data_IF_071915060992
#
_entry.id   IF_071915060992
#
_cell.length_a   1.000
_cell.length_b   1.000
_cell.length_c   1.000
_cell.angle_alpha   90.00
_cell.angle_beta   90.00
_cell.angle_gamma   90.00
#
_symmetry.space_group_name_H-M   'P 1'
#
loop_
_entity.id
_entity.type
_entity.pdbx_description
1 polymer ?
#
# COMPACT_ATOMS: atom_id res chain seq x y z
N UNK A 1 30.87 20.95 14.95
CA UNK A 1 30.94 19.89 14.07
C UNK A 1 29.12 19.17 14.16
N UNK A 2 28.37 19.50 14.09
CA UNK A 2 26.63 19.06 14.00
C UNK A 2 26.90 17.90 12.92
N UNK A 3 27.21 16.41 13.38
CA UNK A 3 26.73 15.44 12.24
C UNK A 3 25.51 15.83 11.62
N UNK A 4 25.81 16.02 10.31
CA UNK A 4 24.32 16.05 9.07
C UNK A 4 24.04 14.87 9.80
N UNK A 5 22.64 14.39 10.39
CA UNK A 5 22.28 13.35 10.92
C UNK A 5 21.46 13.03 9.29
N UNK A 6 22.05 11.88 8.74
CA UNK A 6 21.19 11.79 7.47
C UNK A 6 19.79 10.44 7.70
N UNK A 7 19.54 11.10 7.51
CA UNK A 7 18.21 9.82 7.95
C UNK A 7 18.00 8.38 6.83
N UNK A 8 18.64 8.45 5.84
CA UNK A 8 19.02 7.97 4.78
C UNK A 8 19.80 6.42 5.03
N UNK A 9 21.11 7.11 5.56
CA UNK A 9 22.30 6.32 5.41
C UNK A 9 22.00 5.88 7.39
N UNK A 10 21.17 6.44 8.21
CA UNK A 10 20.65 5.69 9.21
C UNK A 10 20.14 4.22 9.14
N UNK A 11 18.59 4.24 7.88
CA UNK A 11 18.14 3.30 7.80
C UNK A 11 18.90 2.36 6.80
N UNK A 12 19.78 2.96 6.36
CA UNK A 12 20.71 1.78 5.46
C UNK A 12 21.27 0.87 6.75
N UNK A 13 22.12 1.56 7.54
CA UNK A 13 23.16 0.70 8.79
C UNK A 13 22.60 -0.21 9.52
N UNK A 14 21.38 0.66 9.91
CA UNK A 14 20.38 0.19 11.03
C UNK A 14 18.84 -0.02 10.72
N UNK A 15 18.75 -1.04 10.06
CA UNK A 15 17.22 -1.37 9.17
C UNK A 15 16.20 -1.59 10.52
N UNK A 16 14.96 -1.10 10.74
CA UNK A 16 14.16 -1.65 11.41
C UNK A 16 13.42 -2.39 10.64
N UNK A 17 12.96 -3.43 11.79
CA UNK A 17 12.28 -5.08 11.02
C UNK A 17 12.84 -5.61 9.82
N UNK A 18 13.91 -5.36 8.99
CA UNK A 18 14.55 -6.10 8.31
C UNK A 18 14.53 -7.89 8.40
N UNK A 19 13.97 -8.56 7.97
CA UNK A 19 13.75 -9.97 8.13
C UNK A 19 13.75 -10.40 9.45
N UNK A 20 12.51 -9.67 9.84
CA UNK A 20 11.76 -9.36 10.70
C UNK A 20 9.84 -9.98 10.95
N UNK A 21 9.28 -10.68 10.14
CA UNK A 21 7.69 -10.64 9.67
C UNK A 21 7.33 -11.47 11.40
N UNK A 22 6.55 -10.34 11.76
CA UNK A 22 5.33 -10.37 12.84
C UNK A 22 4.91 -12.32 12.68
N UNK A 23 4.67 -12.61 13.71
CA UNK A 23 3.89 -13.89 13.59
C UNK A 23 2.67 -13.79 12.80
N UNK A 24 1.91 -14.51 12.39
CA UNK A 24 0.75 -14.71 11.57
C UNK A 24 0.40 -13.37 10.99
N UNK A 25 1.79 -12.94 10.17
CA UNK A 25 1.45 -11.79 9.51
C UNK A 25 0.77 -12.09 7.65
N UNK A 26 -0.26 -10.86 7.40
CA UNK A 26 -0.38 -11.13 5.96
C UNK A 26 0.91 -10.86 5.13
N UNK A 27 1.12 -10.41 4.22
CA UNK A 27 2.26 -10.52 3.54
C UNK A 27 1.42 -9.60 1.95
N UNK A 28 2.83 -8.60 1.83
CA UNK A 28 2.52 -7.94 0.56
C UNK A 28 3.41 -7.70 0.00
N UNK A 29 3.77 -7.64 -1.30
CA UNK A 29 5.15 -7.81 -2.19
C UNK A 29 5.17 -7.07 -3.32
N UNK A 30 6.15 -6.23 -4.05
CA UNK A 30 6.07 -5.36 -5.06
C UNK A 30 7.65 -5.69 -5.57
N UNK A 31 7.91 -5.50 -6.79
CA UNK A 31 9.08 -5.66 -7.53
C UNK A 31 8.69 -6.91 -8.50
N UNK A 32 10.02 -7.33 -8.78
CA UNK A 32 9.96 -8.48 -10.09
C UNK A 32 11.11 -8.00 -11.29
N UNK A 33 11.00 -8.75 -11.81
CA UNK A 33 12.05 -9.49 -13.15
C UNK A 33 12.59 -8.05 -14.14
N UNK A 34 11.95 -6.97 -13.80
CA UNK A 34 12.70 -5.93 -14.74
C UNK A 34 13.81 -5.21 -14.62
N UNK A 35 13.79 -4.91 -13.03
CA UNK A 35 15.17 -4.31 -11.93
C UNK A 35 15.50 -5.36 -11.10
N UNK A 36 15.46 -6.52 -10.68
CA UNK A 36 15.72 -7.24 -9.97
C UNK A 36 15.35 -7.07 -8.42
N UNK A 37 14.68 -5.42 -8.16
CA UNK A 37 14.08 -5.46 -6.96
C UNK A 37 13.22 -6.11 -6.42
N UNK A 38 13.04 -6.02 -5.44
CA UNK A 38 11.72 -7.28 -4.62
C UNK A 38 11.59 -6.52 -2.85
N UNK A 39 10.76 -5.95 -2.54
CA UNK A 39 10.22 -5.82 -1.18
C UNK A 39 9.04 -6.29 -1.00
N UNK A 40 9.18 -7.35 0.20
CA UNK A 40 8.12 -8.14 0.78
C UNK A 40 7.96 -7.32 2.12
N UNK A 41 6.40 -7.19 2.38
CA UNK A 41 6.23 -6.31 3.74
C UNK A 41 4.88 -7.44 4.22
N UNK A 42 5.56 -7.82 5.43
CA UNK A 42 4.40 -8.73 5.92
C UNK A 42 3.88 -7.59 7.64
N UNK A 43 2.61 -7.67 7.77
CA UNK A 43 2.20 -6.95 8.85
C UNK A 43 0.78 -8.15 9.27
N UNK A 44 1.08 -7.53 11.02
CA UNK A 44 -0.29 -7.61 12.07
C UNK A 44 -1.13 -7.19 12.42
N UNK A 45 -2.29 -7.09 12.57
CA UNK A 45 -2.77 -6.23 13.06
C UNK A 45 -3.69 -6.94 14.63
N UNK A 46 -3.71 -5.97 15.35
CA UNK A 46 -4.19 -6.23 16.50
C UNK A 46 -5.45 -4.62 17.18
N UNK A 47 -6.14 -5.00 17.55
CA UNK A 47 -7.06 -3.64 18.02
C UNK A 47 -7.57 -2.91 17.02
N UNK A 48 -7.31 -2.77 15.96
CA UNK A 48 -7.84 -1.95 14.67
C UNK A 48 -6.40 -1.21 14.44
N UNK A 49 -5.26 -1.41 15.18
CA UNK A 49 -3.71 -0.88 14.64
C UNK A 49 -3.17 -1.66 14.25
N UNK A 50 -2.00 -1.29 13.71
CA UNK A 50 -0.92 -2.03 13.18
C UNK A 50 0.14 -2.71 14.58
N UNK A 51 0.08 -3.86 15.15
CA UNK A 51 0.77 -4.39 16.00
C UNK A 51 2.20 -4.74 16.06
N UNK A 52 2.13 -5.24 14.20
CA UNK A 52 3.72 -6.24 14.34
C UNK A 52 3.79 -5.95 12.49
N UNK A 53 5.04 -4.79 12.16
CA UNK A 53 5.54 -5.05 10.67
C UNK A 53 6.74 -5.56 10.45
N UNK A 54 7.45 -5.76 9.89
CA UNK A 54 8.50 -6.30 9.26
C UNK A 54 8.71 -6.18 7.83
N UNK A 55 10.05 -6.21 7.13
CA UNK A 55 10.16 -6.32 5.74
C UNK A 55 11.21 -7.11 5.35
N UNK A 56 11.42 -8.35 4.32
CA UNK A 56 12.47 -8.12 3.48
C UNK A 56 12.43 -7.84 1.79
N UNK A 57 14.09 -7.24 1.55
CA UNK A 57 14.50 -6.80 0.36
C UNK A 57 15.51 -7.36 -0.44
N UNK A 58 15.37 -7.61 -1.33
CA UNK A 58 15.91 -7.53 -2.30
C UNK A 58 16.75 -7.02 -3.37
N UNK A 59 17.68 -6.32 -3.65
CA UNK A 59 18.12 -5.12 -4.47
C UNK A 59 18.74 -4.35 -3.73
N UNK A 60 18.32 -2.87 -4.15
CA UNK A 60 19.73 -1.73 -3.96
C UNK A 60 19.11 -1.36 -2.34
N UNK A 61 20.56 -0.33 -1.87
CA UNK A 61 20.14 -0.29 -0.60
C UNK A 61 18.74 0.75 -0.38
N UNK A 62 18.87 1.48 -1.06
CA UNK A 62 17.20 2.62 -1.03
C UNK A 62 16.33 1.70 -0.74
N UNK A 63 16.37 0.37 -1.44
CA UNK A 63 14.95 -0.26 -0.86
C UNK A 63 15.22 -0.77 0.30
N UNK A 64 16.09 -1.13 0.75
CA UNK A 64 16.46 -1.36 2.55
C UNK A 64 15.94 -0.09 3.09
N UNK A 65 16.22 0.84 2.91
CA UNK A 65 16.14 2.39 3.56
C UNK A 65 14.55 2.70 3.66
N UNK A 66 14.14 2.28 2.37
CA UNK A 66 12.56 2.66 2.13
C UNK A 66 11.90 1.55 3.24
N UNK A 67 11.97 0.41 3.07
CA UNK A 67 11.25 -0.79 3.97
C UNK A 67 11.24 -0.19 5.56
N UNK A 68 12.50 0.29 6.14
CA UNK A 68 13.26 0.63 7.77
C UNK A 68 12.13 1.97 7.52
N UNK A 69 12.28 2.78 6.98
CA UNK A 69 11.10 3.99 7.37
C UNK A 69 9.61 3.65 7.38
N UNK A 70 9.71 2.71 6.39
CA UNK A 70 8.14 1.98 6.08
C UNK A 70 7.81 1.33 7.20
N UNK A 71 8.50 1.06 7.98
CA UNK A 71 8.01 -0.02 9.88
C UNK A 71 8.06 1.01 10.68
N UNK A 72 8.79 2.20 10.33
CA UNK A 72 8.45 3.59 11.43
C UNK A 72 7.90 4.19 11.64
N UNK A 73 7.20 4.30 9.81
CA UNK A 73 5.95 5.51 10.16
C UNK A 73 4.52 4.70 10.22
N UNK A 74 4.85 3.41 9.99
CA UNK A 74 3.14 2.21 9.96
C UNK A 74 3.33 1.76 11.25
N UNK A 75 4.09 1.41 12.02
CA UNK A 75 3.69 0.91 13.24
C UNK A 75 3.06 1.30 14.55
N UNK A 76 2.31 0.97 14.93
CA UNK A 76 0.92 1.53 15.88
C UNK A 76 0.20 2.27 15.80
N UNK A 77 0.13 2.79 14.12
CA UNK A 77 -0.61 3.28 13.14
C UNK A 77 -2.25 2.50 13.19
N UNK A 78 -3.48 3.39 13.17
CA UNK A 78 -4.48 3.15 12.80
C UNK A 78 -4.79 2.16 11.44
N UNK A 79 -5.82 1.34 11.16
CA UNK A 79 -5.53 0.89 9.90
C UNK A 79 -6.16 1.82 8.47
N UNK A 80 -6.73 2.48 9.15
CA UNK A 80 -7.29 3.65 8.33
C UNK A 80 -5.99 5.01 7.73
N UNK A 81 -5.56 4.83 8.87
CA UNK A 81 -3.88 6.20 9.06
C UNK A 81 -3.27 5.22 8.16
N UNK A 82 -3.13 4.02 8.37
CA UNK A 82 -2.07 3.24 7.46
C UNK A 82 -2.33 3.13 6.26
N UNK A 83 -3.56 3.20 5.44
CA UNK A 83 -4.29 3.43 4.26
C UNK A 83 -4.28 4.55 3.60
N UNK A 84 -3.67 5.40 4.47
CA UNK A 84 -3.62 7.06 3.44
C UNK A 84 -2.12 7.33 3.49
N UNK A 85 -1.63 6.43 4.40
CA UNK A 85 0.13 6.74 3.77
C UNK A 85 0.46 6.49 2.41
N UNK A 86 1.55 7.08 1.92
CA UNK A 86 2.17 7.06 0.62
C UNK A 86 3.70 7.21 0.65
N UNK A 87 3.86 7.07 -0.99
CA UNK A 87 5.88 7.34 -1.26
C UNK A 87 5.73 8.91 -0.41
N UNK A 88 5.34 9.73 -0.63
CA UNK A 88 5.45 11.34 -0.50
C UNK A 88 6.78 11.34 1.22
N UNK A 89 5.31 10.30 2.15
CA UNK A 89 5.54 10.40 3.58
C UNK A 89 7.16 9.31 3.83
N UNK A 90 7.47 8.57 2.67
CA UNK A 90 8.58 8.46 2.72
C UNK A 90 10.04 8.88 2.35
N UNK A 91 9.93 9.45 1.26
CA UNK A 91 10.67 10.67 0.69
C UNK A 91 10.90 11.60 1.63
N UNK A 92 9.92 11.97 2.39
CA UNK A 92 10.38 12.77 3.90
C UNK A 92 11.31 12.44 4.55
N UNK A 93 10.46 11.29 5.65
CA UNK A 93 11.36 10.54 6.32
C UNK A 93 12.76 10.22 6.32
N UNK A 94 13.31 9.88 4.87
CA UNK A 94 14.26 10.02 4.27
C UNK A 94 15.19 11.05 4.16
N UNK A 95 14.67 12.09 4.16
CA UNK A 95 15.08 13.37 4.03
C UNK A 95 15.44 13.81 2.51
N UNK A 96 14.78 12.84 1.84
CA UNK A 96 14.16 13.10 0.06
C UNK A 96 14.97 12.10 -0.16
N UNK A 97 14.62 11.59 -1.43
CA UNK A 97 15.25 10.64 -2.33
C UNK A 97 15.51 11.19 -3.84
N UNK A 98 17.32 10.93 -4.50
CA UNK A 98 17.19 11.36 -5.96
C UNK A 98 16.22 10.43 -6.70
N UNK A 99 16.25 10.90 -7.89
CA UNK A 99 15.14 10.72 -8.72
C UNK A 99 15.70 9.11 -9.23
N UNK A 100 16.85 8.76 -9.35
CA UNK A 100 17.67 6.89 -8.90
C UNK A 100 17.36 6.25 -8.11
N UNK A 101 16.55 6.44 -7.15
CA UNK A 101 16.04 5.93 -6.15
C UNK A 101 14.89 5.66 -5.64
N UNK A 102 13.93 6.78 -6.19
CA UNK A 102 12.40 6.63 -6.33
C UNK A 102 11.59 6.04 -6.37
N UNK A 103 12.02 4.92 -6.73
CA UNK A 103 11.85 3.65 -7.23
C UNK A 103 11.10 2.53 -6.42
N UNK A 104 12.40 3.01 -5.22
CA UNK A 104 12.53 2.16 -4.02
C UNK A 104 11.45 2.82 -3.26
N UNK A 105 10.88 3.68 -3.22
CA UNK A 105 9.67 4.23 -1.91
C UNK A 105 8.37 3.74 -3.29
N UNK A 106 8.43 4.00 -4.63
CA UNK A 106 7.19 3.35 -4.56
C UNK A 106 7.03 1.96 -4.44
N UNK A 107 8.15 0.77 -4.71
CA UNK A 107 7.92 -0.47 -4.48
C UNK A 107 7.24 -0.68 -2.74
N UNK A 108 8.02 0.11 -1.84
CA UNK A 108 7.56 0.19 -0.45
C UNK A 108 5.85 0.66 -0.28
N UNK A 109 5.79 1.58 -1.28
CA UNK A 109 4.01 2.05 -1.14
C UNK A 109 3.05 0.84 -1.36
N UNK A 110 3.54 0.43 -2.64
CA UNK A 110 3.04 -0.75 -3.35
C UNK A 110 2.93 -2.24 -2.36
N UNK A 111 4.30 -2.64 -1.76
CA UNK A 111 4.17 -3.52 -0.85
C UNK A 111 3.54 -3.42 0.38
N UNK A 112 3.50 -2.26 0.70
CA UNK A 112 2.43 -1.92 2.14
C UNK A 112 1.52 -1.73 1.06
N UNK A 113 0.55 -1.61 0.75
CA UNK A 113 -0.71 -1.39 0.02
C UNK A 113 -1.49 -3.08 -0.21
N UNK A 114 -0.08 -3.54 -0.70
CA UNK A 114 -0.82 -5.34 -0.97
C UNK A 114 -1.03 -5.55 0.28
N UNK A 115 -0.09 -5.64 1.55
CA UNK A 115 -0.51 -6.15 2.68
C UNK A 115 -1.84 -5.85 2.80
N UNK A 116 -1.89 -4.27 3.53
CA UNK A 116 -2.94 -3.87 3.92
C UNK A 116 -4.40 -4.57 3.00
N UNK A 117 -4.59 -4.62 1.42
CA UNK A 117 -5.40 -5.41 0.64
C UNK A 117 -5.47 -7.04 1.46
N UNK A 118 -4.73 -7.40 1.66
CA UNK A 118 -4.46 -8.99 2.15
C UNK A 118 -5.13 -8.99 3.81
N UNK A 119 -4.97 -8.12 4.20
CA UNK A 119 -5.68 -7.86 5.48
C UNK A 119 -7.27 -8.06 5.44
N UNK A 120 -7.93 -7.24 4.24
CA UNK A 120 -9.25 -7.17 4.37
C UNK A 120 -9.71 -8.62 3.60
N UNK A 121 -8.74 -8.97 2.33
CA UNK A 121 -9.12 -10.34 1.48
C UNK A 121 -8.91 -11.54 2.70
N UNK A 122 -8.28 -11.50 3.52
CA UNK A 122 -8.48 -12.79 5.23
C UNK A 122 -9.53 -12.90 6.00
N UNK A 123 -10.72 -12.34 5.70
CA UNK A 123 -11.84 -11.87 5.69
C UNK A 123 -12.14 -12.02 7.92
N UNK A 124 -11.23 -11.74 8.36
CA UNK A 124 -11.32 -10.86 9.36
C UNK A 124 -12.61 -10.36 9.95
N UNK A 125 -14.06 -10.79 10.25
CA UNK A 125 -15.09 -9.60 10.34
C UNK A 125 -15.06 -8.64 10.85
N UNK A 126 -14.21 -7.77 11.33
CA UNK A 126 -13.87 -6.79 12.71
C UNK A 126 -12.58 -5.94 12.86
N UNK A 127 -11.95 -6.31 11.07
CA UNK A 127 -10.99 -5.08 11.37
C UNK A 127 -11.09 -3.57 11.34
N UNK A 128 -12.05 -3.22 11.24
CA UNK A 128 -12.22 -1.62 11.58
C UNK A 128 -13.91 -1.45 12.32
N UNK A 129 -13.86 -0.89 13.22
CA UNK A 129 -15.67 -0.33 13.85
C UNK A 129 -16.55 0.00 12.74
N UNK A 130 -17.82 -0.15 12.69
CA UNK A 130 -18.41 0.20 12.12
C UNK A 130 -19.08 1.41 11.96
N UNK A 131 -19.19 2.03 11.23
CA UNK A 131 -19.37 3.99 11.66
C UNK A 131 -20.68 4.08 10.01
N UNK A 132 -21.59 4.52 10.84
CA UNK A 132 -22.25 4.90 9.55
C UNK A 132 -22.67 6.15 8.93
N UNK A 133 -21.10 7.06 9.22
CA UNK A 133 -20.98 8.17 8.38
C UNK A 133 -19.77 7.69 7.56
N UNK A 134 -19.37 6.12 7.55
CA UNK A 134 -18.11 5.96 6.41
C UNK A 134 -19.33 5.15 5.34
N UNK A 135 -18.50 5.75 4.46
CA UNK A 135 -19.19 5.52 2.88
C UNK A 135 -17.71 4.64 2.03
N UNK A 136 -17.99 3.41 1.66
CA UNK A 136 -16.96 2.72 0.46
C UNK A 136 -17.36 3.12 -0.96
N UNK A 137 -16.11 3.80 -1.35
CA UNK A 137 -16.03 4.10 -3.07
C UNK A 137 -15.51 2.91 -3.66
N UNK A 138 -15.92 2.67 -4.32
CA UNK A 138 -15.06 1.61 -5.76
C UNK A 138 -14.50 2.90 -6.54
N UNK A 139 -13.17 2.41 -6.75
CA UNK A 139 -12.62 3.26 -7.21
C UNK A 139 -11.62 2.58 -8.52
N UNK A 140 -11.89 3.12 -9.59
CA UNK A 140 -11.33 2.14 -10.64
C UNK A 140 -10.30 3.21 -11.76
N UNK A 141 -9.49 4.28 -11.08
CA UNK A 141 -8.63 4.96 -11.48
C UNK A 141 -9.75 6.12 -13.08
N UNK A 142 -10.74 5.76 -13.02
CA UNK A 142 -11.65 6.78 -14.34
C UNK A 142 -12.12 7.98 -13.82
N UNK A 143 -12.53 8.90 -14.48
CA UNK A 143 -12.84 10.43 -13.52
C UNK A 143 -14.46 10.38 -13.27
N UNK A 144 -15.10 9.55 -13.39
CA UNK A 144 -16.75 9.40 -13.04
C UNK A 144 -16.45 8.70 -11.68
N UNK A 145 -15.70 7.64 -11.05
CA UNK A 145 -15.10 7.31 -9.85
C UNK A 145 -14.23 8.10 -8.57
N UNK A 146 -13.57 9.21 -9.52
CA UNK A 146 -12.90 10.13 -8.63
C UNK A 146 -14.19 11.64 -8.40
N UNK A 147 -15.03 11.66 -9.67
CA UNK A 147 -15.95 13.13 -9.29
C UNK A 147 -16.48 12.38 -7.98
N UNK A 148 -17.24 10.89 -8.39
CA UNK A 148 -18.03 10.03 -7.31
C UNK A 148 -16.95 10.49 -6.01
N UNK A 149 -15.83 9.69 -5.55
CA UNK A 149 -15.39 10.62 -4.39
C UNK A 149 -15.44 11.78 -4.02
N UNK A 150 -14.67 12.80 -4.28
CA UNK A 150 -14.70 14.16 -4.22
C UNK A 150 -16.07 14.60 -3.95
N UNK A 151 -17.38 14.28 -4.57
CA UNK A 151 -18.85 14.51 -3.77
C UNK A 151 -19.37 14.20 -2.90
N UNK A 152 -18.68 12.48 -2.26
CA UNK A 152 -18.89 11.91 -1.08
C UNK A 152 -17.96 12.78 0.10
N UNK A 153 -16.63 13.06 -0.58
CA UNK A 153 -15.82 13.51 0.10
C UNK A 153 -16.46 15.02 0.99
N UNK A 154 -16.47 15.85 0.18
CA UNK A 154 -17.60 17.21 0.20
C UNK A 154 -18.69 17.32 0.90
N UNK A 155 -19.59 15.95 1.38
CA UNK A 155 -20.57 15.91 1.77
C UNK A 155 -20.24 15.99 3.45
N UNK A 156 -18.98 15.53 3.55
CA UNK A 156 -18.35 15.74 5.20
C UNK A 156 -18.72 14.14 5.43
N UNK A 157 -18.87 13.35 4.52
CA UNK A 157 -18.73 11.94 5.45
C UNK A 157 -17.19 11.29 5.14
N UNK A 158 -17.18 10.21 5.55
CA UNK A 158 -15.74 9.37 6.14
C UNK A 158 -15.50 8.80 4.53
N UNK A 159 -14.87 9.15 3.82
CA UNK A 159 -15.02 8.43 2.46
C UNK A 159 -13.50 7.51 2.39
N UNK A 160 -13.60 6.22 2.11
CA UNK A 160 -12.94 5.03 1.90
C UNK A 160 -12.55 4.72 0.62
N UNK A 161 -11.63 4.17 -0.01
CA UNK A 161 -11.26 3.98 -1.63
C UNK A 161 -11.80 2.61 -1.56
N UNK A 162 -11.55 1.92 -2.06
CA UNK A 162 -12.05 0.55 -2.78
C UNK A 162 -11.05 0.21 -3.82
N UNK A 163 -10.53 -0.51 -4.47
CA UNK A 163 -10.11 -1.00 -5.60
C UNK A 163 -9.95 -2.52 -6.08
N UNK A 164 -10.67 -3.10 -6.54
CA UNK A 164 -10.97 -4.61 -6.62
C UNK A 164 -9.87 -5.13 -7.62
N UNK A 165 -9.23 -5.71 -7.51
CA UNK A 165 -8.53 -6.50 -8.75
C UNK A 165 -9.41 -7.94 -9.02
N UNK A 166 -9.44 -8.23 -9.92
CA UNK A 166 -10.95 -9.33 -10.47
C UNK A 166 -9.69 -9.99 -11.82
N UNK A 167 -9.38 -9.46 -12.69
CA UNK A 167 -8.43 -9.95 -13.78
C UNK A 167 -7.21 -9.56 -13.84
N UNK A 168 -6.70 -10.52 -14.60
CA UNK A 168 -5.52 -10.00 -15.12
C UNK A 168 -5.37 -10.41 -16.58
N UNK A 169 -5.39 -9.26 -17.77
CA UNK A 169 -4.89 -9.33 -19.03
C UNK A 169 -3.63 -10.13 -19.69
N UNK A 170 -3.60 -11.20 -19.78
CA UNK A 170 -2.10 -11.30 -20.27
C UNK A 170 -1.79 -10.99 -21.45
N UNK A 171 -2.58 -10.89 -22.94
CA UNK A 171 -2.93 -10.47 -24.12
C UNK A 171 -3.10 -8.68 -23.79
N UNK A 172 -3.12 -8.08 -23.09
CA UNK A 172 -3.68 -6.81 -23.24
C UNK A 172 -1.64 -5.43 -23.26
N UNK A 173 -1.06 -6.34 -22.39
CA UNK A 173 0.08 -5.56 -21.77
C UNK A 173 0.04 -4.91 -20.67
N UNK A 174 -1.27 -4.80 -20.18
CA UNK A 174 -2.34 -4.04 -18.84
C UNK A 174 -2.47 -2.85 -18.67
N UNK A 175 -2.64 -1.64 -20.12
CA UNK A 175 -2.60 -0.48 -20.43
C UNK A 175 -4.31 -0.26 -20.09
N UNK A 176 -5.14 -0.98 -20.82
CA UNK A 176 -6.33 -1.52 -21.01
C UNK A 176 -7.36 -1.31 -19.88
N UNK A 177 -7.25 -2.31 -18.64
CA UNK A 177 -8.18 -2.65 -17.96
C UNK A 177 -8.08 -1.60 -16.81
N UNK A 178 -9.03 -1.89 -16.10
CA UNK A 178 -9.54 -1.06 -14.90
C UNK A 178 -9.34 -1.97 -13.71
N UNK A 179 -8.43 -2.96 -14.08
CA UNK A 179 -7.42 -3.55 -12.97
C UNK A 179 -6.40 -3.66 -13.63
N UNK A 180 -5.97 -3.44 -14.20
CA UNK A 180 -4.34 -2.84 -14.38
C UNK A 180 -3.78 -2.20 -13.55
N UNK A 181 -2.11 -2.83 -13.46
CA UNK A 181 -1.36 -2.03 -11.79
C UNK A 181 -1.36 -0.49 -12.32
N UNK A 182 -1.41 0.36 -13.32
CA UNK A 182 -1.37 1.35 -13.46
C UNK A 182 -3.16 2.04 -13.35
N UNK A 183 -3.61 1.48 -13.60
CA UNK A 183 -5.26 1.78 -13.32
C UNK A 183 -5.18 1.72 -11.35
N UNK A 184 -4.75 0.98 -10.90
CA UNK A 184 -4.78 0.71 -9.54
C UNK A 184 -3.38 1.95 -8.91
N UNK A 185 -3.04 2.02 -9.16
CA UNK A 185 -1.68 3.10 -8.42
C UNK A 185 -2.52 4.47 -8.93
N UNK A 186 -3.25 4.53 -10.26
CA UNK A 186 -3.95 6.18 -10.26
C UNK A 186 -5.22 6.21 -9.47
N UNK A 187 -5.68 5.08 -8.82
CA UNK A 187 -6.63 5.32 -8.10
C UNK A 187 -6.05 5.11 -6.80
N UNK A 188 -5.24 4.94 -6.23
CA UNK A 188 -4.23 5.34 -5.04
C UNK A 188 -4.00 6.94 -5.23
N UNK A 189 -3.11 7.04 -6.19
CA UNK A 189 -2.63 8.23 -6.23
C UNK A 189 -3.93 9.60 -5.64
N UNK A 190 -5.11 9.25 -6.34
CA UNK A 190 -6.18 10.32 -6.53
C UNK A 190 -6.97 9.97 -5.11
N UNK A 191 -7.01 8.70 -4.23
CA UNK A 191 -7.12 8.78 -3.33
C UNK A 191 -6.50 9.72 -1.74
N UNK A 192 -5.40 9.41 -2.02
CA UNK A 192 -4.52 9.84 -1.40
C UNK A 192 -4.19 11.50 -1.45
N UNK A 193 -4.42 11.94 -3.11
CA UNK A 193 -4.94 13.76 -3.07
C UNK A 193 -6.31 14.14 -2.52
N UNK A 194 -7.09 13.41 -2.29
CA UNK A 194 -8.04 13.48 -1.66
C UNK A 194 -8.08 13.18 -0.13
N UNK A 195 -7.11 13.27 0.24
CA UNK A 195 -7.07 12.71 1.71
C UNK A 195 -7.83 11.64 2.46
N UNK A 196 -8.17 10.09 2.07
CA UNK A 196 -8.75 9.12 1.65
C UNK A 196 -7.64 7.88 1.69
N UNK A 197 -8.14 7.41 2.79
CA UNK A 197 -7.43 5.97 2.83
C UNK A 197 -7.78 5.24 2.06
N UNK A 198 -6.96 4.19 0.96
CA UNK A 198 -7.50 3.63 -0.14
C UNK A 198 -6.98 1.81 -0.03
N UNK A 199 -7.37 0.90 -0.75
CA UNK A 199 -7.06 -0.58 0.02
C UNK A 199 -7.53 -0.65 -1.57
N UNK A 200 -6.41 -1.87 -1.95
CA UNK A 200 -6.15 -2.24 -3.17
C UNK A 200 -6.69 -4.26 -2.65
N UNK A 201 -7.70 -4.69 -2.86
CA UNK A 201 -7.88 -5.95 -2.10
C UNK A 201 -8.23 -6.84 -3.76
N UNK A 202 -7.11 -8.25 -3.96
CA UNK A 202 -6.78 -9.00 -4.90
C UNK A 202 -7.86 -10.13 -4.28
N UNK A 203 -8.99 -10.27 -5.64
CA UNK A 203 -9.47 -10.92 -5.57
C UNK A 203 -9.67 -12.18 -6.67
N UNK A 204 -8.80 -11.39 -7.60
CA UNK A 204 -8.54 -12.74 -8.71
C UNK A 204 -8.84 -14.13 -9.23
N UNK A 205 -8.27 -15.05 -7.66
CA UNK A 205 -8.49 -15.82 -7.23
C UNK A 205 -9.86 -16.67 -7.07
N UNK A 206 -10.79 -15.80 -5.67
CA UNK A 206 -12.13 -16.05 -5.74
C UNK A 206 -13.06 -15.84 -6.89
N UNK A 207 -12.75 -15.11 -8.09
CA UNK A 207 -13.20 -14.14 -9.47
C UNK A 207 -13.41 -15.38 -10.02
N UNK A 208 -12.15 -15.83 -10.27
CA UNK A 208 -11.84 -17.39 -11.47
C UNK A 208 -12.70 -17.88 -10.74
N UNK A 209 -12.23 -18.72 -10.06
CA UNK A 209 -13.29 -19.86 -9.58
C UNK A 209 -15.16 -19.85 -9.37
N UNK A 210 -15.17 -18.67 -8.95
CA UNK A 210 -16.74 -18.52 -8.77
C UNK A 210 -17.40 -17.79 -10.17
N UNK A 211 -16.70 -17.29 -10.99
CA UNK A 211 -17.15 -17.33 -12.05
C UNK A 211 -16.96 -16.94 -13.36
N UNK A 212 -15.71 -17.58 -13.51
CA UNK A 212 -14.82 -18.00 -14.91
C UNK A 212 -15.36 -18.99 -15.09
N UNK A 213 -14.68 -19.83 -14.07
CA UNK A 213 -14.57 -21.80 -13.99
C UNK A 213 -15.36 -22.06 -13.02
N UNK A 214 -16.82 -21.52 -13.28
CA UNK A 214 -17.76 -22.26 -12.40
C UNK A 214 -18.27 -23.87 -12.10
#
# INVERSE_FOLDING_TARGET
MFDDFNAFEDHVRSPRGLNAFPEDCVLGAAGGSACGDMLTVGLSLKDGCIDGIGFTAEGCAALTACGSALVELVKGQELLAAARGGRGELEEALGGLSAERAHAAVLAEEALHRALGALLAGGESRLLERSDDRVLVALSGGVDSAVAAELIKARGAEAVGVTLQLWDDPATDGTASCCSPQAVTQARRLAHGLDMPHFTVDLRDPFRKGVVDP
#
